data_IF_633847025972
#
_entry.id   IF_633847025972
#
_cell.length_a   1.000
_cell.length_b   1.000
_cell.length_c   1.000
_cell.angle_alpha   90.00
_cell.angle_beta   90.00
_cell.angle_gamma   90.00
#
_symmetry.space_group_name_H-M   'P 1'
#
loop_
_entity.id
_entity.type
_entity.pdbx_description
1 polymer ?
#
# COMPACT_ATOMS: atom_id res chain seq x y z
N UNK A 1 -17.77 2.29 -17.01
CA UNK A 1 -16.71 1.34 -16.61
C UNK A 1 -17.20 -0.16 -16.35
N UNK A 2 -16.25 -0.85 -16.99
CA UNK A 2 -16.95 -2.11 -16.55
C UNK A 2 -16.22 -3.07 -15.30
N UNK A 3 -16.73 -3.89 -14.35
CA UNK A 3 -16.40 -4.29 -13.22
C UNK A 3 -14.84 -4.64 -13.38
N UNK A 4 -14.17 -5.41 -14.57
CA UNK A 4 -12.88 -5.62 -14.66
C UNK A 4 -11.82 -3.66 -15.17
N UNK A 5 -12.40 -3.20 -15.50
CA UNK A 5 -11.97 -1.55 -15.27
C UNK A 5 -11.46 -1.18 -13.69
N UNK A 6 -12.52 -0.89 -13.39
CA UNK A 6 -12.71 -1.32 -11.40
C UNK A 6 -11.53 -1.71 -10.73
N UNK A 7 -11.27 -3.33 -10.88
CA UNK A 7 -10.69 -3.99 -10.20
C UNK A 7 -9.29 -3.59 -10.78
N UNK A 8 -9.09 -3.73 -11.89
CA UNK A 8 -7.87 -3.43 -12.27
C UNK A 8 -6.80 -1.84 -12.35
N UNK A 9 -7.87 -0.61 -11.66
CA UNK A 9 -7.65 0.67 -11.51
C UNK A 9 -7.44 0.36 -9.67
N UNK A 10 -8.10 -0.41 -8.82
CA UNK A 10 -8.15 -0.80 -7.86
C UNK A 10 -6.79 -1.49 -6.87
N UNK A 11 -6.58 -2.40 -8.16
CA UNK A 11 -4.85 -2.76 -7.92
C UNK A 11 -3.84 -1.73 -8.30
N UNK A 12 -4.37 -1.33 -9.37
CA UNK A 12 -3.29 -0.37 -10.10
C UNK A 12 -3.04 0.61 -8.71
N UNK A 13 -3.90 1.55 -8.49
CA UNK A 13 -3.95 2.52 -7.39
C UNK A 13 -3.28 1.96 -5.68
N UNK A 14 -3.45 0.40 -5.60
CA UNK A 14 -2.83 -0.41 -4.56
C UNK A 14 -0.98 -0.28 -4.35
N UNK A 15 -1.00 -0.71 -5.92
CA UNK A 15 0.56 -0.15 -6.28
C UNK A 15 1.15 0.89 -6.00
N UNK A 16 0.05 1.51 -6.68
CA UNK A 16 0.60 2.78 -6.43
C UNK A 16 0.73 3.96 -5.15
N UNK A 17 -0.13 3.49 -4.30
CA UNK A 17 -0.38 3.73 -2.78
C UNK A 17 1.04 3.06 -1.99
N UNK A 18 1.84 1.87 -2.51
CA UNK A 18 2.41 1.38 -1.64
C UNK A 18 4.09 2.13 -2.57
N UNK A 19 4.26 2.24 -3.77
CA UNK A 19 5.15 3.20 -4.04
C UNK A 19 5.08 4.31 -3.20
N UNK A 20 4.41 4.83 -3.18
CA UNK A 20 4.59 6.71 -2.82
C UNK A 20 4.42 6.31 -0.99
N UNK A 21 4.17 5.37 -0.35
CA UNK A 21 3.75 5.30 0.79
C UNK A 21 5.60 5.04 1.11
N UNK A 22 6.06 4.32 0.56
CA UNK A 22 7.81 3.83 0.47
C UNK A 22 8.54 4.95 0.25
N UNK A 23 8.34 6.12 -0.74
CA UNK A 23 9.17 6.84 -1.21
C UNK A 23 9.17 7.90 0.25
N UNK A 24 7.70 8.35 0.62
CA UNK A 24 7.91 9.05 1.86
C UNK A 24 8.64 8.15 3.05
N UNK A 25 8.11 7.23 3.06
CA UNK A 25 9.03 6.30 4.45
C UNK A 25 10.31 6.49 4.44
N UNK A 26 10.99 6.53 2.93
CA UNK A 26 12.13 6.19 3.15
C UNK A 26 12.79 7.93 2.66
N UNK A 27 11.87 9.20 2.86
CA UNK A 27 12.19 10.44 3.24
C UNK A 27 11.90 10.54 4.92
N UNK A 28 11.74 9.82 5.42
CA UNK A 28 11.41 10.19 6.76
C UNK A 28 12.61 9.35 7.81
N UNK A 29 12.65 8.35 7.30
CA UNK A 29 14.03 7.21 7.23
C UNK A 29 15.32 8.20 7.14
N UNK A 30 15.83 8.90 6.33
CA UNK A 30 17.02 9.65 5.84
C UNK A 30 17.02 10.74 6.72
N UNK A 31 16.00 11.61 7.06
CA UNK A 31 15.55 12.85 7.99
C UNK A 31 16.13 12.61 9.44
N UNK A 32 15.53 11.64 9.62
CA UNK A 32 15.45 11.01 11.24
C UNK A 32 16.78 9.81 11.66
N UNK A 33 17.31 9.20 10.20
CA UNK A 33 18.39 8.09 10.17
C UNK A 33 18.09 7.04 11.46
N UNK A 34 17.09 6.44 11.23
CA UNK A 34 15.97 5.15 11.67
C UNK A 34 14.89 4.73 10.74
N UNK A 35 15.83 3.92 10.48
CA UNK A 35 14.74 2.94 10.08
C UNK A 35 13.23 2.37 10.46
N UNK A 36 13.38 2.38 11.61
CA UNK A 36 11.93 2.41 12.50
C UNK A 36 10.60 3.20 12.28
N UNK A 37 11.86 4.48 12.59
CA UNK A 37 10.86 6.30 12.14
C UNK A 37 10.21 5.68 10.61
N UNK A 38 10.96 5.77 9.34
CA UNK A 38 10.84 5.70 7.76
C UNK A 38 9.96 4.55 7.73
N UNK A 39 9.75 3.19 8.82
CA UNK A 39 8.76 2.19 8.28
C UNK A 39 7.20 2.65 8.88
N UNK A 40 7.72 3.17 9.88
CA UNK A 40 6.31 3.43 10.86
C UNK A 40 5.43 4.72 10.37
N UNK A 41 6.12 5.30 9.04
CA UNK A 41 5.68 6.69 8.51
C UNK A 41 5.19 5.67 7.32
N UNK A 42 6.14 4.54 6.80
CA UNK A 42 5.49 4.18 5.30
C UNK A 42 4.28 3.08 5.78
N UNK A 43 3.90 2.41 6.82
CA UNK A 43 2.86 2.14 7.33
C UNK A 43 1.43 2.74 7.66
N UNK A 44 1.95 4.04 8.43
CA UNK A 44 0.84 4.68 8.74
C UNK A 44 0.00 5.65 7.53
N UNK A 45 0.89 5.78 6.61
CA UNK A 45 1.03 5.84 5.40
C UNK A 45 -0.20 4.95 4.49
N UNK A 46 0.55 3.94 4.65
CA UNK A 46 -0.45 2.95 3.69
C UNK A 46 -1.42 2.79 4.25
N UNK A 47 -1.52 2.32 5.66
CA UNK A 47 -2.84 2.10 6.00
C UNK A 47 -3.76 3.26 6.04
N UNK A 48 -3.39 4.51 5.68
CA UNK A 48 -4.94 5.52 5.67
C UNK A 48 -4.93 5.64 3.81
N UNK A 49 -4.09 5.06 3.22
CA UNK A 49 -4.00 4.92 1.57
C UNK A 49 -5.38 3.74 1.49
N UNK A 50 -5.28 2.70 1.81
CA UNK A 50 -5.64 1.59 1.99
C UNK A 50 -6.76 1.52 2.19
N UNK A 51 -7.16 2.34 3.59
CA UNK A 51 -8.64 2.35 3.68
C UNK A 51 -9.31 3.25 2.70
N UNK A 52 -8.48 4.70 2.05
CA UNK A 52 -9.17 5.19 1.13
C UNK A 52 -9.76 4.49 -0.23
N UNK A 53 -9.04 3.64 -0.36
CA UNK A 53 -8.60 2.86 -1.32
C UNK A 53 -9.91 1.34 -1.19
N UNK A 54 -10.16 1.03 0.15
CA UNK A 54 -11.13 0.44 0.28
C UNK A 54 -12.93 0.71 0.67
N UNK A 55 -12.83 2.09 0.70
CA UNK A 55 -14.01 2.99 0.58
C UNK A 55 -14.22 3.38 -0.46
N UNK A 56 -13.34 3.83 -1.61
CA UNK A 56 -14.03 3.87 -2.92
C UNK A 56 -14.36 3.07 -3.53
N UNK A 57 -13.32 1.87 -3.67
CA UNK A 57 -13.93 0.18 -4.42
C UNK A 57 -14.95 -0.29 -3.72
N UNK A 58 -15.52 -0.63 -2.28
CA UNK A 58 -16.82 -0.39 -2.35
C UNK A 58 -18.13 0.62 -2.90
N UNK A 59 -17.77 1.74 -2.85
CA UNK A 59 -18.99 2.87 -3.38
C UNK A 59 -19.00 2.42 -4.88
N UNK A 60 -17.75 2.68 -5.68
CA UNK A 60 -17.65 1.92 -7.14
C UNK A 60 -18.37 0.54 -7.22
N UNK A 61 -18.27 -0.07 -6.72
CA UNK A 61 -18.90 -1.55 -6.69
C UNK A 61 -20.58 -1.64 -6.43
N UNK A 62 -20.54 -1.03 -5.54
CA UNK A 62 -22.07 -0.90 -4.84
C UNK A 62 -22.41 -0.50 -6.37
N UNK A 63 -22.26 0.90 -7.04
CA UNK A 63 -23.09 0.87 -8.53
C UNK A 63 -22.78 0.31 -9.67
N UNK A 64 -22.10 -0.59 -9.75
CA UNK A 64 -22.32 -2.02 -10.80
C UNK A 64 -22.89 -2.99 -10.35
N UNK A 65 -23.43 -3.25 -9.03
CA UNK A 65 -24.38 -4.53 -8.99
C UNK A 65 -22.95 -6.02 -8.26
N UNK A 66 -21.69 -5.61 -8.17
CA UNK A 66 -20.69 -6.68 -8.09
C UNK A 66 -21.24 -7.46 -6.96
N UNK A 67 -21.25 -8.53 -6.80
CA UNK A 67 -22.01 -9.79 -6.12
C UNK A 67 -20.78 -9.72 -4.98
N UNK A 68 -21.43 -10.05 -3.42
CA UNK A 68 -20.60 -9.94 -2.31
C UNK A 68 -19.57 -10.72 -2.17
N UNK A 69 -19.55 -11.57 -3.18
CA UNK A 69 -18.37 -12.73 -3.31
C UNK A 69 -17.12 -12.38 -3.86
N UNK A 70 -17.21 -11.76 -5.33
CA UNK A 70 -16.08 -11.14 -5.80
C UNK A 70 -15.08 -9.99 -5.14
N UNK A 71 -16.06 -9.33 -5.11
CA UNK A 71 -15.89 -8.00 -3.96
C UNK A 71 -14.66 -8.39 -2.44
N UNK A 72 -15.34 -9.68 -1.86
CA UNK A 72 -14.76 -9.75 -0.92
C UNK A 72 -13.16 -10.51 -1.28
N UNK A 73 -13.33 -11.49 -2.57
CA UNK A 73 -11.94 -11.73 -2.90
C UNK A 73 -10.82 -10.98 -2.90
N UNK A 74 -11.21 -10.22 -4.28
CA UNK A 74 -10.47 -8.74 -4.48
C UNK A 74 -10.21 -8.33 -3.02
N UNK A 75 -10.78 -7.74 -2.00
CA UNK A 75 -9.88 -7.46 -0.74
C UNK A 75 -9.34 -8.66 -0.12
N UNK A 76 -9.77 -9.58 -0.24
CA UNK A 76 -8.43 -10.48 0.75
C UNK A 76 -7.30 -10.20 -0.02
N UNK A 77 -7.08 -10.46 -1.26
CA UNK A 77 -6.14 -10.32 -2.44
C UNK A 77 -5.69 -9.16 -1.78
N UNK A 78 -6.49 -7.92 -2.05
CA UNK A 78 -5.36 -6.70 -1.50
C UNK A 78 -4.67 -7.43 0.13
N UNK A 79 -5.23 -7.41 0.91
CA UNK A 79 -4.69 -7.84 2.27
C UNK A 79 -3.78 -8.45 2.13
N UNK A 80 -3.22 -9.53 1.12
CA UNK A 80 -2.05 -10.15 1.04
C UNK A 80 -1.41 -9.48 0.65
N UNK A 81 -1.44 -8.85 -1.13
CA UNK A 81 -0.19 -8.07 -1.33
C UNK A 81 0.14 -7.27 -0.51
N UNK A 82 -0.92 -6.59 0.30
CA UNK A 82 -0.14 -5.37 1.81
C UNK A 82 0.53 -5.66 2.61
N UNK A 83 0.32 -6.79 3.20
CA UNK A 83 1.44 -7.89 3.96
C UNK A 83 2.76 -8.21 3.48
N UNK A 84 2.48 -8.40 2.04
CA UNK A 84 3.88 -8.90 1.08
C UNK A 84 4.59 -7.41 0.81
N UNK A 85 4.16 -6.10 0.49
CA UNK A 85 4.62 -5.15 0.67
C UNK A 85 5.07 -4.93 1.46
N UNK A 86 4.93 -4.82 2.98
CA UNK A 86 5.13 -4.53 4.37
C UNK A 86 6.50 -5.24 4.50
N UNK A 87 6.67 -6.71 4.20
CA UNK A 87 7.38 -7.04 4.31
C UNK A 87 8.50 -6.43 3.74
N UNK A 88 8.66 -6.49 2.52
CA UNK A 88 9.26 -5.69 1.01
C UNK A 88 10.42 -4.96 1.66
N UNK A 89 8.97 -3.76 2.40
CA UNK A 89 10.03 -2.10 2.75
C UNK A 89 10.62 -2.03 3.67
N UNK A 90 9.90 -3.57 4.71
CA UNK A 90 11.33 -3.66 6.27
C UNK A 90 12.63 -3.88 5.48
N UNK A 91 12.38 -4.64 4.53
CA UNK A 91 13.76 -5.00 3.91
C UNK A 91 14.43 -4.02 3.66
N UNK A 92 13.78 -3.63 2.53
CA UNK A 92 14.52 -2.67 1.81
C UNK A 92 15.00 -1.58 2.82
N UNK A 93 13.65 -0.74 3.55
CA UNK A 93 14.05 0.21 4.78
C UNK A 93 15.52 0.15 5.29
N UNK A 94 15.59 -1.36 5.65
CA UNK A 94 16.48 -1.96 6.89
C UNK A 94 18.15 -1.89 5.87
N UNK A 95 17.81 -2.65 4.86
CA UNK A 95 19.40 -2.36 3.65
C UNK A 95 19.51 -1.11 3.22
N UNK A 96 18.59 -0.30 2.79
CA UNK A 96 18.72 1.42 2.97
C UNK A 96 19.09 1.90 3.80
N UNK A 97 18.72 1.77 5.12
CA UNK A 97 19.19 2.68 6.13
C UNK A 97 20.91 1.73 6.28
N UNK A 98 21.43 0.92 6.18
CA UNK A 98 22.70 0.51 6.38
C UNK A 98 23.71 1.07 5.42
N UNK A 99 23.23 1.87 4.29
CA UNK A 99 24.02 2.36 3.34
C UNK A 99 23.96 3.37 3.60
N UNK A 100 23.11 3.99 3.79
CA UNK A 100 22.80 5.82 4.37
C UNK A 100 24.18 5.95 5.50
N UNK A 101 24.28 4.82 6.36
CA UNK A 101 25.43 5.14 7.70
C UNK A 101 26.51 4.57 7.12
N UNK A 102 27.11 4.12 6.01
CA UNK A 102 28.27 3.66 5.30
C UNK A 102 28.81 4.49 4.43
N UNK A 103 28.27 5.80 3.99
CA UNK A 103 28.36 6.83 3.10
C UNK A 103 28.97 8.30 3.77
#
# INVERSE_FOLDING_TARGET
MDIQTIVNLFFTFLIMSGIVSFFVGFGFMKKFESHGIGFLSTLILSLILLGVLISWFQTASLKLYIGTIPWFFDQAAAFVSFLVYLIAAWILLKKLNKQVKEA
#
